data_IF_629985918921
#
_entry.id   IF_629985918921
#
_cell.length_a   1.000
_cell.length_b   1.000
_cell.length_c   1.000
_cell.angle_alpha   90.00
_cell.angle_beta   90.00
_cell.angle_gamma   90.00
#
_symmetry.space_group_name_H-M   'P 1'
#
loop_
_entity.id
_entity.type
_entity.pdbx_description
1 polymer ?
#
# COMPACT_ATOMS: atom_id res chain seq x y z
N UNK A 1 -0.62 -3.70 -2.35
CA UNK A 1 -1.64 -3.03 -1.88
C UNK A 1 -2.03 -4.26 -0.95
N UNK A 2 -2.00 -4.14 0.50
CA UNK A 2 -2.81 -4.81 1.67
C UNK A 2 -3.01 -3.75 2.66
N UNK A 3 -3.74 -4.79 3.64
CA UNK A 3 -4.29 -4.52 4.70
C UNK A 3 -3.21 -5.41 6.01
N UNK A 4 -3.01 -4.46 6.99
CA UNK A 4 -2.40 -4.74 8.35
C UNK A 4 -3.25 -4.21 9.47
N UNK A 5 -3.39 -4.87 10.76
CA UNK A 5 -3.75 -4.34 11.66
C UNK A 5 -2.37 -3.68 12.77
N UNK A 6 -1.30 -3.97 12.61
CA UNK A 6 -0.32 -3.01 12.73
C UNK A 6 0.70 -2.62 11.31
N UNK A 7 0.32 -0.91 11.62
CA UNK A 7 1.12 -0.39 9.98
C UNK A 7 2.54 -0.10 10.76
N UNK A 8 3.24 -0.34 11.49
CA UNK A 8 4.42 0.00 12.34
C UNK A 8 5.59 -1.96 11.75
N UNK A 9 4.80 -2.50 11.92
CA UNK A 9 5.81 -3.82 12.38
C UNK A 9 5.16 -4.14 10.45
N UNK A 10 4.23 -4.35 10.19
CA UNK A 10 4.44 -4.19 8.17
C UNK A 10 5.57 -3.79 7.82
N UNK A 11 5.66 -2.14 7.89
CA UNK A 11 6.53 -1.20 7.36
C UNK A 11 7.78 -2.23 7.75
N UNK A 12 8.41 -2.71 8.72
CA UNK A 12 9.38 -3.14 9.29
C UNK A 12 9.51 -4.50 8.29
N UNK A 13 8.59 -5.54 8.27
CA UNK A 13 8.54 -6.49 7.19
C UNK A 13 8.67 -5.79 6.01
N UNK A 14 8.14 -5.36 5.38
CA UNK A 14 8.33 -4.58 3.97
C UNK A 14 9.88 -4.49 3.86
N UNK A 15 10.09 -3.86 4.22
CA UNK A 15 11.32 -2.90 4.54
C UNK A 15 12.82 -4.35 4.83
N UNK A 16 12.07 -5.30 5.25
CA UNK A 16 13.46 -6.52 5.99
C UNK A 16 13.57 -6.94 4.47
N UNK A 17 12.84 -6.93 3.45
CA UNK A 17 12.63 -7.93 2.11
C UNK A 17 12.94 -9.50 2.09
N UNK A 18 12.05 -9.99 3.26
CA UNK A 18 12.08 -11.13 3.44
C UNK A 18 10.97 -12.23 3.04
N UNK A 19 9.98 -11.34 2.68
CA UNK A 19 8.89 -11.97 1.99
C UNK A 19 8.99 -12.22 -0.12
N UNK A 20 8.50 -13.02 -0.24
CA UNK A 20 8.54 -13.34 -1.53
C UNK A 20 8.22 -12.33 -2.26
N UNK A 21 7.20 -11.74 -1.85
CA UNK A 21 6.97 -10.49 -3.10
C UNK A 21 7.89 -9.05 -2.87
N UNK A 22 8.34 -9.17 -1.54
CA UNK A 22 8.87 -7.76 -1.01
C UNK A 22 10.50 -7.61 -1.45
N UNK A 23 10.97 -9.03 -1.19
CA UNK A 23 12.41 -9.29 -1.96
C UNK A 23 12.35 -9.06 -3.32
N UNK A 24 11.79 -9.05 -4.33
CA UNK A 24 11.80 -8.67 -5.53
C UNK A 24 11.05 -6.83 -6.22
N UNK A 25 10.77 -6.56 -5.16
CA UNK A 25 10.75 -5.09 -5.12
C UNK A 25 12.06 -4.38 -4.41
N UNK A 26 13.07 -3.16 -5.22
CA UNK A 26 13.78 -2.41 -4.83
C UNK A 26 13.20 -0.98 -4.55
N UNK A 27 13.88 -0.69 -3.24
CA UNK A 27 12.85 0.86 -2.46
C UNK A 27 11.69 0.74 -2.29
N UNK A 28 11.29 -0.21 -1.61
CA UNK A 28 9.37 -0.05 -1.00
C UNK A 28 9.44 1.15 0.11
N UNK A 29 8.79 2.41 -0.86
CA UNK A 29 8.70 3.68 0.30
C UNK A 29 6.94 3.95 0.72
N UNK A 30 6.27 3.74 1.74
CA UNK A 30 5.20 3.93 2.11
C UNK A 30 4.09 4.93 1.58
N UNK A 31 3.80 5.15 0.33
CA UNK A 31 3.43 6.44 -0.38
C UNK A 31 1.89 7.01 0.32
N UNK A 32 0.80 5.81 0.50
CA UNK A 32 -0.58 6.06 1.20
C UNK A 32 -0.73 4.89 1.99
N UNK A 33 -1.40 4.89 2.93
CA UNK A 33 -2.49 4.37 3.80
C UNK A 33 -3.63 5.24 4.62
N UNK A 34 -4.64 3.87 4.56
CA UNK A 34 -6.34 4.37 5.19
C UNK A 34 -6.63 3.55 6.69
N UNK A 35 -7.11 3.67 7.53
CA UNK A 35 -7.04 2.84 8.49
C UNK A 35 -9.16 3.03 8.48
N UNK A 36 -9.42 1.71 9.35
CA UNK A 36 -10.50 1.68 9.47
C UNK A 36 -11.05 0.63 10.45
N UNK A 37 -12.34 1.41 11.51
CA UNK A 37 -12.56 0.81 12.92
C UNK A 37 -13.17 -0.86 12.35
N UNK A 38 -13.78 -0.83 11.27
CA UNK A 38 -14.19 -2.36 11.30
C UNK A 38 -13.53 -3.06 9.96
N UNK A 39 -13.11 -4.13 10.47
CA UNK A 39 -11.94 -5.18 9.58
C UNK A 39 -12.81 -5.66 8.27
N UNK A 40 -14.16 -5.52 7.93
CA UNK A 40 -14.82 -5.97 7.32
C UNK A 40 -14.71 -4.86 6.03
N UNK A 41 -14.61 -3.60 6.84
CA UNK A 41 -14.67 -2.33 5.72
C UNK A 41 -13.13 -2.26 5.26
N UNK A 42 -12.36 -2.58 5.75
CA UNK A 42 -10.70 -2.69 5.47
C UNK A 42 -10.41 -3.46 4.51
N UNK A 43 -11.30 -4.83 4.65
CA UNK A 43 -11.50 -6.11 3.55
C UNK A 43 -12.36 -5.62 1.87
N UNK A 44 -12.94 -5.13 2.45
CA UNK A 44 -14.05 -4.64 1.18
C UNK A 44 -12.76 -3.98 -0.02
N UNK A 45 -12.17 -2.73 1.07
CA UNK A 45 -11.46 -1.61 0.37
C UNK A 45 -10.31 -2.34 -0.24
N UNK A 46 -10.08 -2.88 0.39
CA UNK A 46 -8.46 -3.67 0.10
C UNK A 46 -8.80 -4.43 -1.35
N UNK A 47 -10.15 -5.28 -1.40
CA UNK A 47 -10.33 -5.49 -2.61
C UNK A 47 -10.59 -5.16 -3.66
N UNK A 48 -11.42 -3.79 -3.27
CA UNK A 48 -11.65 -2.79 -4.49
C UNK A 48 -10.41 -2.16 -4.90
N UNK A 49 -9.26 -1.88 -4.23
CA UNK A 49 -7.92 -1.42 -4.50
C UNK A 49 -7.57 -2.69 -5.38
N UNK A 50 -7.56 -3.62 -5.37
CA UNK A 50 -6.85 -4.49 -6.03
C UNK A 50 -7.73 -4.72 -7.66
N UNK A 51 -8.63 -4.44 -7.65
CA UNK A 51 -9.50 -4.11 -9.40
C UNK A 51 -8.93 -2.93 -10.11
N UNK A 52 -9.01 -2.80 -11.36
CA UNK A 52 -8.26 -2.07 -12.27
C UNK A 52 -9.22 -0.63 -11.60
N UNK A 53 -10.43 -0.27 -11.49
CA UNK A 53 -10.58 0.69 -11.42
C UNK A 53 -10.77 1.39 -10.28
N UNK A 54 -10.18 0.56 -8.94
CA UNK A 54 -9.60 1.02 -8.01
C UNK A 54 -8.03 1.46 -7.51
N UNK A 55 -7.64 0.95 -8.75
CA UNK A 55 -6.07 1.23 -9.01
C UNK A 55 -5.99 2.44 -9.87
N UNK A 56 -6.75 2.58 -10.79
CA UNK A 56 -6.41 3.71 -11.47
C UNK A 56 -7.54 5.21 -10.58
N UNK A 57 -8.20 5.16 -9.67
CA UNK A 57 -9.13 5.72 -8.81
C UNK A 57 -7.62 6.04 -7.95
N UNK A 58 -6.85 5.08 -7.30
CA UNK A 58 -5.71 5.60 -6.30
C UNK A 58 -4.96 6.17 -6.39
N UNK A 59 -4.46 5.83 -8.21
CA UNK A 59 -3.71 6.78 -8.76
C UNK A 59 -3.88 7.91 -9.30
N UNK A 60 -5.29 8.40 -9.55
CA UNK A 60 -5.42 9.88 -9.55
C UNK A 60 -5.59 10.28 -7.96
N UNK A 61 -6.01 9.93 -6.21
CA UNK A 61 -5.66 10.61 -5.37
C UNK A 61 -4.02 10.56 -5.12
N UNK A 62 -3.17 9.79 -5.07
CA UNK A 62 -2.12 9.99 -5.31
C UNK A 62 -0.63 10.45 -6.03
N UNK A 63 -1.31 11.08 -6.95
CA UNK A 63 -0.93 11.25 -8.03
C UNK A 63 0.70 12.53 -8.03
N UNK A 64 0.50 12.96 -6.92
CA UNK A 64 1.70 13.82 -7.05
C UNK A 64 3.03 13.25 -5.90
N UNK A 65 2.09 12.04 -4.58
CA UNK A 65 3.27 11.45 -4.06
C UNK A 65 3.84 10.57 -4.31
N UNK A 66 3.32 10.23 -5.83
CA UNK A 66 3.63 9.25 -6.59
C UNK A 66 4.93 9.80 -7.13
N UNK A 67 4.61 11.00 -8.02
CA UNK A 67 5.93 11.97 -8.44
C UNK A 67 6.67 12.06 -7.54
N UNK A 68 6.78 12.77 -6.40
CA UNK A 68 7.94 13.52 -5.29
C UNK A 68 8.46 12.01 -4.85
N UNK A 69 7.88 10.20 -4.86
CA UNK A 69 8.69 9.80 -4.61
C UNK A 69 9.56 8.97 -5.52
N UNK A 70 9.63 9.31 -7.17
CA UNK A 70 10.37 9.52 -8.22
C UNK A 70 11.73 9.81 -8.03
N UNK A 71 11.68 11.04 -8.15
CA UNK A 71 12.77 12.37 -8.05
C UNK A 71 13.77 11.89 -6.21
N UNK A 72 13.02 11.39 -5.48
CA UNK A 72 13.78 11.13 -4.20
C UNK A 72 14.15 9.62 -4.26
#
# INVERSE_FOLDING_TARGET
VGMTSNLKERIKQHQSHKTWTTSRMKNLKLIFYEAFLSKKDAIRREKYLKTSKGKSSLKQIIRESIQYARVV
#
